data_IF_666718430930
#
_entry.id   IF_666718430930
#
_cell.length_a   1.000
_cell.length_b   1.000
_cell.length_c   1.000
_cell.angle_alpha   90.00
_cell.angle_beta   90.00
_cell.angle_gamma   90.00
#
_symmetry.space_group_name_H-M   'P 1'
#
loop_
_entity.id
_entity.type
_entity.pdbx_description
1 polymer ?
#
# COMPACT_ATOMS: atom_id res chain seq x y z
N UNK A 1 23.83 19.41 -59.88
CA UNK A 1 23.54 18.47 -59.01
C UNK A 1 24.81 18.83 -58.46
N UNK A 2 25.39 19.77 -57.48
CA UNK A 2 26.44 19.87 -56.81
C UNK A 2 26.69 19.53 -55.37
N UNK A 3 27.03 18.31 -54.68
CA UNK A 3 27.13 17.83 -53.52
C UNK A 3 28.54 18.94 -52.48
N UNK A 4 28.04 20.35 -51.97
CA UNK A 4 28.90 20.48 -51.02
C UNK A 4 29.58 19.31 -50.56
N UNK A 5 30.87 19.24 -50.66
CA UNK A 5 31.39 18.39 -49.41
C UNK A 5 32.20 19.03 -48.46
N UNK A 6 31.51 19.46 -47.42
CA UNK A 6 32.07 20.54 -46.34
C UNK A 6 33.54 19.52 -45.80
N UNK A 7 34.43 20.02 -46.06
CA UNK A 7 35.72 19.74 -45.81
C UNK A 7 35.66 19.34 -44.18
N UNK A 8 35.80 18.01 -43.39
CA UNK A 8 35.79 18.46 -41.88
C UNK A 8 37.77 19.13 -41.02
N UNK A 9 37.23 20.08 -40.72
CA UNK A 9 38.33 20.75 -40.02
C UNK A 9 38.96 19.96 -38.93
N UNK A 10 40.08 19.26 -38.44
CA UNK A 10 40.35 18.40 -37.23
C UNK A 10 39.89 19.55 -35.79
N UNK A 11 39.14 19.33 -34.68
CA UNK A 11 39.45 20.44 -33.89
C UNK A 11 40.84 19.92 -33.37
N UNK A 12 41.48 20.67 -32.71
CA UNK A 12 42.56 21.20 -32.17
C UNK A 12 42.32 20.15 -30.55
N UNK A 13 43.16 19.78 -29.71
CA UNK A 13 43.23 18.83 -28.86
C UNK A 13 42.90 19.60 -27.50
N UNK A 14 43.89 20.59 -27.41
CA UNK A 14 43.08 21.47 -26.41
C UNK A 14 41.27 21.75 -26.37
N UNK A 15 40.94 22.08 -27.51
CA UNK A 15 39.39 22.88 -28.15
C UNK A 15 38.98 21.38 -27.10
N UNK A 16 38.83 20.36 -27.91
CA UNK A 16 37.91 18.96 -27.53
C UNK A 16 38.42 18.73 -25.85
N UNK A 17 39.48 19.05 -25.61
CA UNK A 17 39.79 18.58 -23.99
C UNK A 17 38.54 19.97 -23.09
N UNK A 18 38.75 21.22 -23.82
CA UNK A 18 37.83 21.93 -22.49
C UNK A 18 36.71 21.69 -22.93
N UNK A 19 35.94 20.98 -23.70
CA UNK A 19 34.83 21.22 -24.60
C UNK A 19 33.88 19.38 -23.81
N UNK A 20 35.24 18.92 -23.98
CA UNK A 20 35.02 17.36 -22.72
C UNK A 20 34.97 17.78 -21.56
N UNK A 21 35.71 18.71 -20.66
CA UNK A 21 35.41 18.98 -19.23
C UNK A 21 34.79 20.02 -19.30
N UNK A 22 33.73 20.96 -19.86
CA UNK A 22 32.44 21.33 -19.76
C UNK A 22 31.72 20.82 -20.02
N UNK A 23 30.98 19.99 -20.56
CA UNK A 23 30.70 18.65 -20.28
C UNK A 23 30.57 18.14 -19.24
N UNK A 24 31.46 17.73 -19.03
CA UNK A 24 31.42 16.41 -17.72
C UNK A 24 30.77 17.43 -16.54
N UNK A 25 31.41 18.45 -16.44
CA UNK A 25 31.09 19.57 -15.68
C UNK A 25 29.29 20.33 -15.46
N UNK A 26 29.03 20.23 -16.68
CA UNK A 26 27.58 20.85 -16.63
C UNK A 26 26.70 19.11 -16.92
N UNK A 27 27.00 18.30 -16.97
CA UNK A 27 26.57 17.01 -16.41
C UNK A 27 26.67 16.80 -15.17
N UNK A 28 27.42 16.97 -14.19
CA UNK A 28 27.44 17.17 -12.46
C UNK A 28 26.43 18.24 -12.29
N UNK A 29 26.39 19.18 -12.84
CA UNK A 29 26.06 20.41 -12.18
C UNK A 29 24.54 19.88 -12.33
N UNK A 30 24.07 19.23 -13.86
CA UNK A 30 22.37 18.92 -14.05
C UNK A 30 22.29 17.65 -13.24
N UNK A 31 22.89 16.78 -12.75
CA UNK A 31 22.45 15.77 -11.58
C UNK A 31 22.56 16.53 -10.16
N UNK A 32 22.94 17.20 -9.85
CA UNK A 32 23.08 17.89 -8.34
C UNK A 32 21.63 18.61 -8.34
N UNK A 33 21.41 19.39 -9.46
CA UNK A 33 20.11 19.98 -9.26
C UNK A 33 18.72 19.01 -9.15
N UNK A 34 18.61 18.05 -10.44
CA UNK A 34 17.79 17.09 -10.14
C UNK A 34 17.81 16.37 -8.58
N UNK A 35 18.90 16.12 -8.15
CA UNK A 35 18.97 15.91 -6.88
C UNK A 35 18.47 16.89 -6.10
N UNK A 36 18.54 17.25 -5.86
CA UNK A 36 17.92 18.68 -4.82
C UNK A 36 16.80 19.23 -4.86
N UNK A 37 16.34 19.15 -6.07
CA UNK A 37 14.59 18.97 -6.90
C UNK A 37 13.77 17.91 -5.88
N UNK A 38 14.63 16.67 -6.38
CA UNK A 38 14.04 15.53 -5.70
C UNK A 38 13.74 15.09 -4.56
N UNK A 39 14.94 15.90 -3.42
CA UNK A 39 15.10 15.90 -2.22
C UNK A 39 13.70 16.88 -1.58
N UNK A 40 13.92 18.19 -2.31
CA UNK A 40 12.87 19.58 -2.27
C UNK A 40 11.49 18.55 -2.30
N UNK A 41 10.95 17.68 -2.99
CA UNK A 41 10.21 17.11 -3.04
C UNK A 41 9.30 15.99 -2.37
N UNK A 42 10.70 15.52 -1.77
CA UNK A 42 10.30 14.83 -0.31
C UNK A 42 10.40 15.43 0.71
N UNK A 43 10.93 16.57 0.88
CA UNK A 43 10.89 17.33 2.24
C UNK A 43 9.45 18.22 1.97
N UNK A 44 9.15 18.09 1.18
CA UNK A 44 7.38 19.00 1.21
C UNK A 44 6.74 17.43 1.31
N UNK A 45 6.69 16.60 0.86
CA UNK A 45 5.74 15.08 1.50
C UNK A 45 5.67 15.08 2.70
N UNK A 46 7.26 15.27 3.80
CA UNK A 46 7.27 14.51 4.86
C UNK A 46 6.76 15.46 5.54
N UNK A 47 6.66 16.91 5.20
CA UNK A 47 6.02 18.13 5.86
C UNK A 47 4.84 17.88 6.47
N UNK A 48 4.06 17.58 5.15
CA UNK A 48 2.44 17.74 5.11
C UNK A 48 2.18 16.31 5.50
N UNK A 49 2.77 14.96 5.74
CA UNK A 49 2.67 13.99 6.81
C UNK A 49 2.48 14.37 8.29
N UNK A 50 3.82 15.08 8.97
CA UNK A 50 4.03 15.57 9.74
C UNK A 50 2.86 16.43 10.29
N UNK A 51 2.11 17.44 9.37
CA UNK A 51 1.28 18.40 10.37
C UNK A 51 -0.40 17.17 10.35
N UNK A 52 -0.31 16.32 9.52
CA UNK A 52 -1.70 15.46 9.43
C UNK A 52 -1.31 14.26 10.66
N UNK A 53 -0.10 13.90 11.18
CA UNK A 53 0.42 12.78 12.11
C UNK A 53 0.46 14.18 13.50
N UNK A 54 0.38 15.48 13.61
CA UNK A 54 0.40 15.98 14.67
C UNK A 54 -1.26 16.52 14.84
N UNK A 55 -1.93 16.43 13.87
CA UNK A 55 -3.80 16.57 14.35
C UNK A 55 -4.02 15.54 14.79
N UNK A 56 -3.94 14.29 14.25
CA UNK A 56 -4.01 12.79 14.98
C UNK A 56 -3.72 12.30 16.20
N UNK A 57 -2.92 13.19 16.89
CA UNK A 57 -2.17 13.18 17.53
C UNK A 57 -3.30 14.02 19.06
N UNK A 58 -3.26 15.42 18.33
CA UNK A 58 -4.28 16.20 19.22
C UNK A 58 -5.82 15.59 19.65
N UNK A 59 -6.24 14.88 18.34
CA UNK A 59 -7.38 14.85 18.50
C UNK A 59 -7.48 13.44 19.09
N UNK A 60 -6.42 12.43 19.04
CA UNK A 60 -6.48 11.09 20.30
C UNK A 60 -6.19 12.01 21.91
N UNK A 61 -5.66 13.07 21.70
CA UNK A 61 -5.67 13.92 23.06
C UNK A 61 -6.51 14.36 23.51
N UNK A 62 -7.63 15.15 22.76
CA UNK A 62 -8.62 15.77 23.36
C UNK A 62 -9.69 14.15 23.60
N UNK A 63 -9.78 13.36 22.87
CA UNK A 63 -10.32 12.06 23.17
C UNK A 63 -10.42 11.55 24.40
N UNK A 64 -8.66 11.32 24.61
CA UNK A 64 -7.97 11.20 25.98
C UNK A 64 -8.63 11.64 27.16
N UNK A 65 -8.77 13.55 27.37
CA UNK A 65 -8.78 13.98 28.20
C UNK A 65 -10.76 13.87 28.74
N UNK A 66 -11.42 13.99 27.30
CA UNK A 66 -12.85 13.76 27.36
C UNK A 66 -12.94 12.47 27.76
N UNK A 67 -12.59 10.89 27.67
CA UNK A 67 -12.82 9.89 28.24
C UNK A 67 -12.35 9.77 29.58
N UNK A 68 -11.52 10.30 30.22
CA UNK A 68 -10.80 10.27 31.42
C UNK A 68 -11.92 11.19 32.52
N UNK A 69 -12.53 12.75 32.08
CA UNK A 69 -13.41 12.87 32.54
C UNK A 69 -14.77 12.27 33.06
N UNK A 70 -14.95 11.31 32.22
CA UNK A 70 -16.44 10.46 32.10
C UNK A 70 -16.01 9.91 33.20
N UNK A 71 -14.93 8.62 32.82
CA UNK A 71 -14.53 8.01 33.79
C UNK A 71 -14.59 8.38 35.14
N UNK A 72 -13.84 9.59 35.72
CA UNK A 72 -14.09 10.38 36.87
C UNK A 72 -15.02 10.39 37.20
N UNK A 73 -16.16 11.13 36.28
CA UNK A 73 -17.56 11.44 36.13
C UNK A 73 -18.22 10.17 37.31
N UNK A 74 -18.34 9.23 36.34
CA UNK A 74 -18.41 7.52 36.35
C UNK A 74 -18.13 7.12 37.52
N UNK A 75 -16.92 7.01 38.54
CA UNK A 75 -16.68 6.87 39.25
C UNK A 75 -17.09 7.39 40.82
N UNK A 76 -17.43 9.06 40.11
CA UNK A 76 -17.83 9.37 41.72
C UNK A 76 -19.47 8.89 41.28
N UNK A 77 -20.42 8.83 40.46
CA UNK A 77 -21.36 8.16 40.34
C UNK A 77 -21.36 6.64 41.03
N UNK A 78 -20.52 5.85 40.86
CA UNK A 78 -20.60 4.54 41.36
C UNK A 78 -20.19 4.79 42.62
N UNK A 79 -19.06 5.37 43.71
CA UNK A 79 -19.30 5.28 45.17
C UNK A 79 -20.34 5.90 45.60
N UNK A 80 -21.36 6.95 44.62
CA UNK A 80 -22.57 7.73 45.83
C UNK A 80 -23.10 6.76 45.82
N UNK A 81 -23.63 5.41 44.92
CA UNK A 81 -24.99 4.58 44.61
C UNK A 81 -24.57 3.29 45.79
N UNK A 82 -23.14 2.76 45.44
CA UNK A 82 -22.70 1.51 46.22
C UNK A 82 -21.14 1.54 46.89
N UNK A 83 -20.78 2.45 47.64
CA UNK A 83 -19.45 2.33 48.28
C UNK A 83 -18.81 0.85 47.73
N UNK A 84 -19.35 -0.26 48.18
CA UNK A 84 -18.72 -1.55 48.14
C UNK A 84 -18.25 -2.03 46.72
N UNK A 85 -19.06 -1.17 45.74
CA UNK A 85 -18.61 -1.94 44.15
C UNK A 85 -17.30 -0.81 43.82
N UNK A 86 -16.03 -1.43 43.42
CA UNK A 86 -14.83 -1.15 42.54
C UNK A 86 -14.91 -0.65 41.37
N UNK A 87 -15.58 0.70 40.79
CA UNK A 87 -15.27 1.07 39.91
C UNK A 87 -14.75 0.09 38.09
N UNK A 88 -13.51 -0.48 38.91
CA UNK A 88 -12.52 -1.06 38.26
C UNK A 88 -13.27 -2.78 37.79
N UNK A 89 -13.90 -2.92 38.64
CA UNK A 89 -14.31 -4.74 38.77
C UNK A 89 -14.97 -4.78 37.22
N UNK A 90 -15.65 -4.20 36.83
CA UNK A 90 -16.62 -4.50 35.06
C UNK A 90 -14.67 -4.90 34.30
N UNK A 91 -13.51 -3.96 34.23
CA UNK A 91 -12.64 -4.18 33.48
C UNK A 91 -12.30 -3.63 32.64
N UNK A 92 -11.77 -3.58 31.54
CA UNK A 92 -11.80 -2.61 29.85
C UNK A 92 -12.36 -3.72 29.16
N UNK A 93 -13.71 -2.87 28.31
CA UNK A 93 -13.87 -3.32 27.11
C UNK A 93 -13.23 -3.04 26.36
N UNK A 94 -12.77 -3.70 25.28
CA UNK A 94 -12.16 -3.55 24.21
C UNK A 94 -12.87 -3.97 23.38
N UNK A 95 -14.16 -2.71 22.79
CA UNK A 95 -14.76 -2.76 21.94
C UNK A 95 -14.13 -2.91 20.44
N UNK A 96 -13.99 -4.37 20.28
CA UNK A 96 -13.44 -4.58 18.69
C UNK A 96 -14.47 -5.26 17.21
N UNK A 97 -15.95 -4.88 17.72
CA UNK A 97 -16.78 -5.09 16.42
C UNK A 97 -16.51 -3.43 15.54
N UNK A 98 -15.74 -4.07 14.91
CA UNK A 98 -15.70 -3.16 13.51
C UNK A 98 -16.72 -3.20 12.14
N UNK A 99 -16.90 -2.82 11.64
CA UNK A 99 -17.19 -2.96 10.12
C UNK A 99 -17.53 -4.48 9.78
N UNK A 100 -16.20 -5.17 10.19
CA UNK A 100 -16.32 -6.23 9.72
C UNK A 100 -16.03 -7.37 10.68
N UNK A 101 -16.43 -7.12 11.65
CA UNK A 101 -16.69 -7.68 12.96
C UNK A 101 -15.06 -7.95 13.55
N UNK A 102 -14.35 -8.91 14.67
CA UNK A 102 -13.01 -8.86 15.05
C UNK A 102 -12.11 -8.24 13.96
N UNK A 103 -10.98 -7.77 14.18
CA UNK A 103 -9.85 -7.15 14.00
C UNK A 103 -9.30 -7.74 13.09
N UNK A 104 -9.22 -7.53 11.75
CA UNK A 104 -8.35 -8.20 10.20
C UNK A 104 -9.65 -8.83 10.27
N UNK A 105 -10.83 -9.43 10.55
CA UNK A 105 -11.52 -10.23 9.93
C UNK A 105 -12.10 -10.59 8.40
N UNK A 106 -11.46 -8.91 7.82
CA UNK A 106 -12.01 -8.80 6.22
C UNK A 106 -11.03 -9.83 5.94
N UNK A 107 -9.29 -9.65 6.27
CA UNK A 107 -8.52 -10.25 5.67
C UNK A 107 -8.60 -11.98 6.11
N UNK A 108 -9.07 -12.33 6.80
CA UNK A 108 -9.19 -13.92 6.96
C UNK A 108 -10.38 -14.26 6.27
N UNK A 109 -11.33 -13.63 5.94
CA UNK A 109 -12.26 -13.96 5.28
C UNK A 109 -12.08 -14.09 3.90
N UNK A 110 -11.09 -12.88 2.92
CA UNK A 110 -10.85 -12.57 1.78
C UNK A 110 -9.55 -13.62 1.86
N UNK A 111 -8.90 -14.20 2.01
CA UNK A 111 -8.20 -15.54 2.49
C UNK A 111 -9.23 -16.69 2.49
N UNK A 112 -9.81 -16.82 3.39
CA UNK A 112 -10.74 -18.51 2.87
C UNK A 112 -11.63 -18.47 1.99
N UNK A 113 -12.07 -16.86 1.05
CA UNK A 113 -12.54 -17.00 0.20
C UNK A 113 -11.78 -17.49 -1.15
N UNK A 114 -10.71 -16.79 -0.97
CA UNK A 114 -9.68 -17.64 -2.60
C UNK A 114 -9.47 -18.85 -2.38
N UNK A 115 -9.07 -19.06 -1.07
CA UNK A 115 -8.51 -20.47 -0.96
C UNK A 115 -9.22 -21.65 -1.39
N UNK A 116 -10.87 -21.49 -0.68
CA UNK A 116 -12.41 -22.45 -0.99
C UNK A 116 -12.22 -22.15 -2.74
N UNK A 117 -12.37 -20.83 -3.81
CA UNK A 117 -12.10 -21.05 -5.00
C UNK A 117 -11.06 -21.59 -5.58
N UNK A 118 -10.28 -22.31 -4.96
CA UNK A 118 -9.15 -22.90 -5.53
C UNK A 118 -9.45 -23.96 -6.31
N UNK A 119 -8.69 -24.06 -7.43
CA UNK A 119 -7.68 -23.62 -8.26
C UNK A 119 -8.07 -22.32 -9.08
N UNK A 120 -9.69 -22.05 -9.14
CA UNK A 120 -10.13 -21.30 -9.94
C UNK A 120 -9.72 -19.26 -9.77
N UNK A 121 -9.71 -18.50 -10.51
CA UNK A 121 -9.30 -17.04 -9.86
C UNK A 121 -10.50 -16.39 -9.53
N UNK A 122 -10.82 -15.59 -8.44
CA UNK A 122 -11.86 -14.72 -8.38
C UNK A 122 -11.76 -13.04 -8.66
N UNK A 123 -12.87 -12.35 -9.46
CA UNK A 123 -12.46 -11.61 -9.47
C UNK A 123 -12.88 -10.50 -7.84
N UNK A 124 -12.58 -9.44 -8.11
CA UNK A 124 -12.59 -8.01 -7.29
C UNK A 124 -14.43 -7.95 -7.37
N UNK A 125 -14.92 -8.01 -8.08
CA UNK A 125 -15.94 -7.63 -8.44
C UNK A 125 -16.99 -8.74 -7.05
N UNK A 126 -16.53 -10.24 -7.93
CA UNK A 126 -17.44 -10.71 -6.76
C UNK A 126 -16.98 -11.10 -4.99
N UNK A 127 -15.54 -10.62 -5.19
CA UNK A 127 -15.07 -10.27 -3.95
C UNK A 127 -16.10 -9.54 -2.94
N UNK A 128 -16.18 -7.88 -3.46
CA UNK A 128 -17.30 -7.27 -3.26
C UNK A 128 -18.46 -7.56 -2.59
N UNK A 129 -18.97 -8.17 -3.90
CA UNK A 129 -20.54 -8.72 -3.16
C UNK A 129 -20.49 -9.60 -2.21
N UNK A 130 -19.13 -10.37 -2.31
CA UNK A 130 -19.43 -11.81 -0.99
C UNK A 130 -18.87 -11.11 -0.11
N UNK A 131 -17.88 -9.75 0.45
CA UNK A 131 -18.05 -9.15 1.51
C UNK A 131 -19.66 -8.28 2.17
N UNK A 132 -19.96 -7.55 0.79
CA UNK A 132 -21.43 -7.03 0.87
C UNK A 132 -22.43 -7.75 1.39
N UNK A 133 -22.30 -9.48 1.09
CA UNK A 133 -23.06 -10.39 2.13
C UNK A 133 -23.37 -10.50 3.35
N UNK A 134 -21.62 -11.19 3.31
CA UNK A 134 -20.88 -11.85 4.73
C UNK A 134 -21.17 -10.60 5.76
N UNK A 135 -20.89 -9.76 6.08
CA UNK A 135 -20.62 -8.63 6.21
C UNK A 135 -22.02 -7.61 6.38
N UNK A 136 -22.90 -8.04 5.41
CA UNK A 136 -23.91 -7.10 5.67
C UNK A 136 -24.16 -5.30 5.92
N UNK A 137 -22.71 -4.95 4.70
CA UNK A 137 -22.13 -4.01 4.38
C UNK A 137 -22.84 -3.34 3.57
N UNK A 138 -23.38 -1.58 4.01
CA UNK A 138 -24.17 -0.75 3.13
C UNK A 138 -22.75 -0.36 2.07
N UNK A 139 -22.94 -1.13 0.35
CA UNK A 139 -22.18 -0.42 -0.25
C UNK A 139 -22.98 0.25 -1.38
N UNK A 140 -24.70 1.03 -1.07
CA UNK A 140 -25.26 1.98 -1.73
C UNK A 140 -25.09 2.97 -3.05
N UNK A 141 -23.83 3.73 -2.04
CA UNK A 141 -23.49 4.55 -2.68
C UNK A 141 -22.23 4.80 -3.64
N UNK A 142 -21.26 5.21 -4.94
CA UNK A 142 -20.07 5.00 -5.57
C UNK A 142 -19.33 5.03 -4.42
N UNK A 143 -18.86 6.24 -3.59
CA UNK A 143 -18.13 6.31 -2.92
C UNK A 143 -18.39 5.25 -2.03
N UNK A 144 -18.72 4.84 -1.02
CA UNK A 144 -19.08 3.35 -0.35
C UNK A 144 -18.10 1.96 -0.92
N UNK A 145 -18.82 2.21 -2.10
CA UNK A 145 -18.07 1.35 -3.06
C UNK A 145 -16.89 1.15 -3.18
N UNK A 146 -16.21 2.42 -3.70
CA UNK A 146 -14.31 2.81 -3.76
C UNK A 146 -13.92 2.71 -2.86
N UNK A 147 -14.06 2.88 -1.24
CA UNK A 147 -14.11 2.40 0.23
C UNK A 147 -13.75 0.90 0.26
N UNK A 148 -15.23 0.16 0.68
CA UNK A 148 -15.08 -0.88 -0.17
C UNK A 148 -13.90 -1.55 -0.67
N UNK A 149 -13.57 -1.77 -2.00
CA UNK A 149 -12.66 -2.20 -2.76
C UNK A 149 -11.72 -1.63 -2.48
N UNK A 150 -11.26 -0.33 -1.90
CA UNK A 150 -9.59 -0.12 -0.95
C UNK A 150 -9.40 -1.28 0.09
N UNK A 151 -10.63 -1.17 0.73
CA UNK A 151 -10.20 -2.52 1.97
C UNK A 151 -10.00 -3.29 1.53
N UNK A 152 -10.51 -4.39 0.85
CA UNK A 152 -10.25 -5.32 -0.24
C UNK A 152 -9.08 -5.43 -0.62
N UNK A 153 -8.50 -3.86 -1.63
CA UNK A 153 -7.29 -4.38 -1.80
C UNK A 153 -6.25 -4.07 -1.16
N UNK A 154 -6.34 -3.58 0.21
CA UNK A 154 -5.39 -3.61 1.07
C UNK A 154 -5.48 -5.47 1.92
N UNK A 155 -6.38 -6.09 1.87
CA UNK A 155 -6.18 -7.34 2.51
C UNK A 155 -5.62 -8.71 1.34
N UNK A 156 -5.84 -8.21 0.34
CA UNK A 156 -5.36 -8.71 -1.05
C UNK A 156 -3.68 -8.70 -1.09
N UNK A 157 -3.29 -7.60 -1.23
CA UNK A 157 -1.98 -6.92 -0.82
C UNK A 157 -1.09 -7.64 0.23
N UNK A 158 -2.24 -7.37 1.29
CA UNK A 158 -1.64 -8.33 2.56
C UNK A 158 -1.18 -9.65 2.36
N UNK A 159 -2.36 -10.49 2.02
CA UNK A 159 -2.13 -12.02 1.61
C UNK A 159 -1.22 -11.87 0.45
N UNK A 160 -0.67 -11.23 -0.76
CA UNK A 160 0.40 -11.42 -1.58
C UNK A 160 1.65 -11.05 -1.00
N UNK A 161 1.76 -10.11 0.00
CA UNK A 161 3.04 -10.19 0.86
C UNK A 161 3.49 -11.33 1.68
N UNK A 162 2.48 -12.03 2.04
CA UNK A 162 2.38 -13.32 2.52
C UNK A 162 3.02 -14.62 1.83
N UNK A 163 2.97 -14.30 0.61
CA UNK A 163 3.00 -15.50 -0.62
C UNK A 163 1.71 -16.35 -0.88
N UNK A 164 0.51 -15.90 -0.18
CA UNK A 164 -0.38 -17.05 -0.09
C UNK A 164 -1.39 -16.64 -1.69
N UNK A 165 -1.21 -14.95 -2.16
CA UNK A 165 -2.04 -14.99 -3.19
C UNK A 165 -1.53 -14.04 -4.09
N UNK A 166 -1.95 -14.85 -5.75
CA UNK A 166 -1.52 -14.01 -6.78
C UNK A 166 -2.37 -12.91 -7.35
N UNK A 167 -2.10 -12.21 -8.34
CA UNK A 167 -2.78 -11.67 -9.20
C UNK A 167 -2.98 -12.03 -10.36
N UNK A 168 -3.56 -12.43 -11.47
CA UNK A 168 -3.60 -12.88 -12.53
C UNK A 168 -3.79 -11.88 -13.57
N UNK A 169 -3.53 -10.62 -13.30
CA UNK A 169 -3.25 -9.36 -14.49
C UNK A 169 -2.25 -9.60 -14.91
N UNK A 170 -1.80 -9.95 -16.40
CA UNK A 170 -0.62 -8.82 -17.06
C UNK A 170 -0.60 -7.64 -16.76
N UNK A 171 0.34 -7.29 -17.17
CA UNK A 171 0.54 -5.36 -16.15
C UNK A 171 -0.30 -4.73 -17.71
N UNK A 172 -0.04 -5.30 -18.52
CA UNK A 172 -0.43 -4.70 -19.91
C UNK A 172 -1.80 -4.78 -20.44
N UNK A 173 -2.92 -5.63 -20.30
CA UNK A 173 -4.65 -5.70 -20.68
C UNK A 173 -5.22 -5.81 -19.20
N UNK A 174 -6.30 -5.13 -19.64
CA UNK A 174 -7.35 -4.50 -19.16
C UNK A 174 -7.87 -5.53 -17.83
N UNK A 175 -7.38 -6.40 -17.82
CA UNK A 175 -8.01 -7.91 -17.08
C UNK A 175 -7.48 -7.87 -15.26
N UNK A 176 -7.55 -6.66 -15.18
CA UNK A 176 -7.49 -5.81 -13.78
C UNK A 176 -8.34 -6.05 -12.23
N UNK A 177 -8.45 -6.82 -12.20
CA UNK A 177 -8.96 -7.68 -11.31
C UNK A 177 -9.34 -9.40 -10.43
N UNK A 178 -8.35 -9.90 -11.36
CA UNK A 178 -8.45 -10.98 -11.06
C UNK A 178 -7.03 -11.95 -10.02
N UNK A 179 -7.53 -12.38 -8.76
CA UNK A 179 -7.16 -12.81 -7.73
C UNK A 179 -7.08 -14.44 -8.10
N UNK A 180 -5.78 -15.00 -7.28
CA UNK A 180 -5.66 -16.39 -7.20
C UNK A 180 -4.81 -16.61 -5.75
N UNK A 181 -5.91 -17.99 -5.19
CA UNK A 181 -4.42 -18.58 -4.08
C UNK A 181 -3.27 -19.08 -4.71
N UNK A 182 -2.44 -19.39 -3.80
CA UNK A 182 -1.05 -20.03 -3.74
C UNK A 182 -1.20 -20.84 -2.96
N UNK A 183 -1.27 -22.27 -3.48
CA UNK A 183 -1.37 -23.44 -2.60
C UNK A 183 0.32 -23.35 -2.54
N UNK A 184 0.92 -24.62 -1.81
CA UNK A 184 1.96 -25.00 -1.36
C UNK A 184 2.59 -25.80 -2.56
N UNK A 185 1.73 -26.25 -3.17
CA UNK A 185 1.98 -27.25 -4.46
C UNK A 185 2.42 -26.58 -5.83
N UNK A 186 2.59 -25.02 -5.63
CA UNK A 186 2.24 -23.78 -7.06
C UNK A 186 3.52 -23.34 -6.93
N UNK A 187 4.25 -23.64 -5.68
CA UNK A 187 5.86 -23.04 -5.43
C UNK A 187 6.47 -24.25 -7.08
N UNK A 188 7.52 -23.12 -8.09
CA UNK A 188 8.07 -24.27 -8.88
C UNK A 188 9.16 -24.71 -8.50
N UNK A 189 9.41 -25.97 -8.82
CA UNK A 189 10.46 -26.71 -8.61
C UNK A 189 11.58 -25.93 -9.01
N UNK A 190 13.15 -26.68 -8.33
CA UNK A 190 13.98 -26.45 -8.36
C UNK A 190 14.33 -26.44 -10.00
N UNK A 191 13.65 -27.21 -10.67
CA UNK A 191 13.97 -27.46 -12.11
C UNK A 191 12.80 -26.54 -12.79
N UNK A 192 11.70 -26.00 -12.20
CA UNK A 192 11.48 -25.18 -13.27
C UNK A 192 11.96 -23.58 -13.01
N UNK A 193 12.51 -23.54 -11.89
CA UNK A 193 13.12 -21.91 -12.02
C UNK A 193 14.64 -21.90 -12.55
N UNK A 194 15.35 -23.44 -12.56
CA UNK A 194 16.32 -23.45 -13.41
C UNK A 194 15.76 -23.31 -14.87
N UNK A 195 14.90 -23.44 -15.59
CA UNK A 195 14.42 -23.12 -17.19
C UNK A 195 13.79 -21.84 -17.26
N UNK A 196 13.54 -21.27 -16.21
CA UNK A 196 12.87 -20.03 -16.38
C UNK A 196 14.39 -18.97 -16.53
N UNK A 197 15.31 -19.19 -15.55
CA UNK A 197 16.55 -18.53 -15.94
C UNK A 197 17.37 -18.40 -17.05
N UNK A 198 17.43 -19.76 -17.81
CA UNK A 198 17.47 -20.08 -19.02
C UNK A 198 17.01 -19.70 -20.14
N UNK A 199 15.69 -18.98 -20.22
CA UNK A 199 14.91 -18.81 -20.38
C UNK A 199 14.81 -16.98 -20.97
N UNK A 200 15.10 -16.15 -19.78
CA UNK A 200 15.63 -14.56 -19.41
C UNK A 200 17.21 -14.41 -19.85
N UNK A 201 17.92 -15.42 -19.83
CA UNK A 201 19.12 -15.25 -21.11
C UNK A 201 19.07 -15.47 -22.60
N UNK A 202 18.36 -15.91 -23.05
CA UNK A 202 18.03 -15.96 -24.44
C UNK A 202 17.07 -14.69 -25.17
N UNK A 203 16.84 -13.44 -24.52
CA UNK A 203 16.66 -12.60 -25.15
C UNK A 203 16.71 -11.19 -25.45
N UNK A 204 18.07 -11.70 -24.96
CA UNK A 204 19.08 -10.48 -25.36
C UNK A 204 20.05 -10.61 -26.36
#
# INVERSE_FOLDING_TARGET
MSLDHAFRTRTPPEIKWLLNERAAVAGTLQRSIERQQSLQRRLKKLQHSLVLCAKDLNAAQETQIGSRRTLEALDVAIDLVDKRVSPAAAGVVNATQGKYGESGGLRKYIGQALEAAYPSPVAMVDLMESVITQFGVKAAAPADRKALRSSIRGALQWLLQQGRAEPLHAKVSNNSGLWRWKAEDDFPSFEQMAQDEWELHRGE
#
